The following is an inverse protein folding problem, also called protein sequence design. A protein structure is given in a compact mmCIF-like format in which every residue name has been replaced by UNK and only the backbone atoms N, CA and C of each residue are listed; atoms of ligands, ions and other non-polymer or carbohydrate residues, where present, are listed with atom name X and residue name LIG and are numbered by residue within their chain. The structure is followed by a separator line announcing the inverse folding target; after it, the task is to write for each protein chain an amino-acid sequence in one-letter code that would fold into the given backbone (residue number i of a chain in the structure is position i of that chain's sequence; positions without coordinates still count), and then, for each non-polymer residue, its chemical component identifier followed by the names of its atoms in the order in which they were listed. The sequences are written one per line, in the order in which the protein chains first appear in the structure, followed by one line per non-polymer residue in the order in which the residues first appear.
data_IF_417034844902
#
_entry.id   IF_417034844902
#
_cell.length_a   1.000
_cell.length_b   1.000
_cell.length_c   1.000
_cell.angle_alpha   90.00
_cell.angle_beta   90.00
_cell.angle_gamma   90.00
#
_symmetry.space_group_name_H-M   'P 1'
#
loop_
_entity.id
_entity.type
_entity.pdbx_description
1 polymer ?
#
# COMPACT_ATOMS: atom_id res chain seq x y z
N UNK A 1 6.59 -51.50 -64.04
CA UNK A 1 6.58 -50.23 -63.18
C UNK A 1 5.06 -50.45 -61.92
N UNK A 2 5.54 -50.15 -60.94
CA UNK A 2 4.76 -50.85 -59.73
C UNK A 2 3.90 -50.03 -58.87
N UNK A 3 2.97 -49.81 -59.02
CA UNK A 3 2.10 -48.60 -57.78
C UNK A 3 2.12 -49.29 -56.50
N UNK A 4 2.14 -48.65 -55.86
CA UNK A 4 2.35 -48.44 -54.16
C UNK A 4 1.35 -47.66 -53.65
N UNK A 5 -0.09 -48.07 -53.35
CA UNK A 5 -1.22 -47.11 -52.59
C UNK A 5 -0.32 -47.03 -51.51
N UNK A 6 -0.30 -45.66 -50.72
CA UNK A 6 -0.98 -45.06 -49.51
C UNK A 6 -2.24 -45.15 -48.75
N UNK A 7 -1.85 -45.67 -47.70
CA UNK A 7 -3.12 -45.81 -47.01
C UNK A 7 -2.97 -44.59 -46.11
N UNK A 8 -3.75 -43.94 -45.51
CA UNK A 8 -3.81 -43.19 -44.25
C UNK A 8 -4.09 -43.75 -43.10
N UNK A 9 -3.61 -43.00 -42.13
CA UNK A 9 -3.38 -43.72 -40.71
C UNK A 9 -4.25 -42.67 -39.39
N UNK A 10 -5.62 -43.49 -39.59
CA UNK A 10 -6.52 -42.35 -38.43
C UNK A 10 -6.64 -42.94 -37.00
N UNK A 11 -5.79 -41.48 -36.58
CA UNK A 11 -5.94 -41.24 -34.97
C UNK A 11 -6.63 -40.67 -34.80
N UNK A 12 -7.75 -41.54 -33.69
CA UNK A 12 -8.96 -41.53 -33.06
C UNK A 12 -8.24 -40.25 -31.90
N UNK A 13 -9.06 -38.99 -31.98
CA UNK A 13 -9.18 -37.81 -31.19
C UNK A 13 -10.36 -38.22 -30.32
N UNK A 14 -10.16 -38.51 -28.84
CA UNK A 14 -10.93 -38.72 -27.95
C UNK A 14 -11.40 -37.52 -27.28
N UNK A 15 -12.73 -36.74 -27.57
CA UNK A 15 -13.27 -35.82 -27.33
C UNK A 15 -13.73 -36.25 -25.88
N UNK A 16 -12.86 -35.00 -24.94
CA UNK A 16 -13.34 -34.99 -23.69
C UNK A 16 -13.90 -33.64 -23.19
N UNK A 17 -15.20 -34.19 -23.41
CA UNK A 17 -16.03 -32.71 -23.23
C UNK A 17 -15.76 -32.54 -21.27
N UNK A 18 -15.49 -31.63 -21.15
CA UNK A 18 -15.38 -30.51 -19.54
C UNK A 18 -16.67 -29.85 -19.73
N UNK A 19 -17.77 -30.30 -19.12
CA UNK A 19 -18.53 -29.61 -18.80
C UNK A 19 -18.26 -28.75 -17.14
N UNK A 20 -17.39 -27.35 -17.21
CA UNK A 20 -17.43 -26.72 -16.02
C UNK A 20 -18.57 -25.88 -16.05
N UNK A 21 -19.66 -25.73 -15.95
CA UNK A 21 -20.17 -24.34 -15.50
C UNK A 21 -20.68 -24.42 -14.10
N UNK A 22 -20.09 -23.09 -13.83
CA UNK A 22 -20.01 -22.67 -12.81
C UNK A 22 -18.97 -20.89 -12.99
N UNK A 23 -19.81 -20.10 -13.35
CA UNK A 23 -19.63 -18.68 -13.56
C UNK A 23 -20.11 -18.37 -12.02
N UNK A 24 -19.27 -17.72 -11.25
CA UNK A 24 -19.18 -17.26 -10.38
C UNK A 24 -18.90 -15.49 -10.60
N UNK A 25 -20.21 -15.00 -10.88
CA UNK A 25 -20.16 -13.61 -11.20
C UNK A 25 -20.10 -12.81 -9.44
N UNK A 26 -19.10 -12.31 -9.64
CA UNK A 26 -19.05 -11.53 -7.97
C UNK A 26 -19.52 -9.67 -8.50
N UNK A 27 -20.82 -9.89 -8.62
CA UNK A 27 -21.55 -8.77 -8.49
C UNK A 27 -22.31 -8.29 -7.10
N UNK A 28 -21.50 -6.91 -6.35
CA UNK A 28 -22.50 -5.98 -5.95
C UNK A 28 -24.18 -6.65 -5.53
N UNK A 29 -24.80 -6.65 -4.18
CA UNK A 29 -25.72 -7.16 -4.23
C UNK A 29 -25.63 -6.88 -2.32
N UNK A 30 -25.21 -5.63 -1.46
CA UNK A 30 -25.75 -5.98 -0.45
C UNK A 30 -27.34 -5.22 -0.31
N UNK A 31 -27.86 -5.74 0.02
CA UNK A 31 -29.71 -5.23 0.64
C UNK A 31 -29.37 -5.17 2.00
N UNK A 32 -30.25 -4.29 2.16
CA UNK A 32 -30.42 -3.51 3.36
C UNK A 32 -30.86 -4.68 4.27
N UNK A 33 -30.69 -4.76 5.94
CA UNK A 33 -30.64 -6.49 6.64
C UNK A 33 -31.53 -4.85 7.56
N UNK A 34 -32.82 -5.15 8.07
CA UNK A 34 -33.48 -4.25 8.79
C UNK A 34 -32.82 -4.63 10.46
N UNK A 35 -32.44 -3.83 11.24
CA UNK A 35 -31.68 -4.12 12.44
C UNK A 35 -33.23 -3.66 13.24
N UNK A 36 -34.45 -4.87 13.51
CA UNK A 36 -34.78 -5.24 14.59
C UNK A 36 -34.31 -5.15 16.19
N UNK A 37 -33.56 -4.61 16.72
CA UNK A 37 -32.92 -4.78 18.03
C UNK A 37 -34.33 -4.34 19.07
N UNK A 38 -34.98 -5.37 19.75
CA UNK A 38 -35.79 -5.15 20.65
C UNK A 38 -35.46 -4.17 21.91
N UNK A 39 -35.58 -3.02 22.24
CA UNK A 39 -35.55 -2.11 23.63
C UNK A 39 -36.04 -2.55 24.74
N UNK A 40 -34.93 -2.96 25.75
CA UNK A 40 -35.51 -3.23 27.09
C UNK A 40 -36.10 -1.96 27.79
N UNK A 41 -37.52 -2.34 28.18
CA UNK A 41 -38.07 -1.64 28.94
C UNK A 41 -37.44 -0.80 30.10
N UNK A 42 -38.06 0.33 30.59
CA UNK A 42 -37.09 1.43 31.59
C UNK A 42 -38.39 1.33 33.13
N UNK A 43 -38.51 -0.19 33.83
CA UNK A 43 -38.67 -0.13 35.48
C UNK A 43 -37.67 -0.85 36.19
N UNK A 44 -36.80 -0.13 36.85
CA UNK A 44 -36.51 -0.98 38.49
C UNK A 44 -35.59 0.30 39.00
N UNK A 45 -35.69 1.06 39.41
CA UNK A 45 -34.89 1.86 40.54
C UNK A 45 -35.10 0.73 41.67
N UNK A 46 -34.19 0.45 42.69
CA UNK A 46 -34.24 0.84 44.17
C UNK A 46 -32.99 1.67 44.31
N UNK A 47 -33.64 2.58 45.19
CA UNK A 47 -33.59 3.80 46.15
C UNK A 47 -32.29 3.58 47.68
N UNK A 48 -31.61 4.17 47.83
CA UNK A 48 -30.76 3.81 49.05
C UNK A 48 -29.47 4.30 48.72
N UNK A 49 -28.81 4.94 49.57
CA UNK A 49 -28.60 5.98 50.62
C UNK A 49 -26.99 6.93 50.69
N UNK A 50 -27.10 7.68 51.18
CA UNK A 50 -26.58 8.70 51.45
C UNK A 50 -25.12 7.85 52.20
N UNK A 51 -24.04 8.30 52.08
CA UNK A 51 -23.38 8.15 52.95
C UNK A 51 -21.84 9.47 53.03
N UNK A 52 -21.77 10.71 54.27
CA UNK A 52 -21.17 11.83 53.84
C UNK A 52 -19.86 11.45 54.18
N UNK A 53 -18.57 11.20 53.74
CA UNK A 53 -17.23 11.51 54.56
C UNK A 53 -16.32 11.96 53.84
N UNK A 54 -16.57 13.44 54.33
CA UNK A 54 -15.48 14.43 54.24
C UNK A 54 -14.02 13.91 54.21
N UNK A 55 -12.95 14.31 53.58
CA UNK A 55 -11.43 14.31 53.99
C UNK A 55 -10.84 14.42 52.52
N UNK A 56 -9.52 15.24 53.31
CA UNK A 56 -9.33 17.00 52.68
C UNK A 56 -8.35 17.30 51.46
N UNK A 57 -8.58 18.47 51.19
CA UNK A 57 -7.72 19.21 50.58
C UNK A 57 -6.46 18.81 50.74
N UNK A 58 -5.63 19.14 49.59
CA UNK A 58 -3.62 18.91 49.72
C UNK A 58 -3.40 20.58 48.91
N UNK A 59 -2.69 20.84 49.71
CA UNK A 59 -2.31 22.05 49.72
C UNK A 59 -1.26 22.29 48.19
N UNK A 60 -1.29 23.35 47.40
CA UNK A 60 -0.20 23.44 46.79
C UNK A 60 1.53 24.33 47.50
N UNK A 61 2.63 23.87 47.29
CA UNK A 61 3.73 24.23 47.25
C UNK A 61 4.18 25.27 47.17
N UNK A 62 4.39 26.32 48.14
CA UNK A 62 5.13 27.65 47.45
C UNK A 62 6.64 27.50 46.68
N UNK A 63 7.25 28.71 46.47
CA UNK A 63 8.51 29.37 46.08
C UNK A 63 9.14 28.64 45.06
N UNK A 64 9.51 29.28 44.42
CA UNK A 64 10.44 30.47 44.09
C UNK A 64 11.62 30.74 43.00
N UNK A 65 11.41 32.12 42.94
CA UNK A 65 11.58 32.63 41.15
C UNK A 65 13.58 32.26 41.20
N UNK A 66 13.55 32.41 40.84
CA UNK A 66 15.01 33.31 39.99
C UNK A 66 15.71 33.41 38.54
N UNK A 67 15.42 34.73 38.17
CA UNK A 67 16.01 35.65 36.53
C UNK A 67 17.53 34.82 36.82
N UNK A 68 17.86 34.90 35.61
CA UNK A 68 19.05 35.07 35.19
C UNK A 68 19.40 34.64 33.67
N UNK A 69 18.71 35.72 32.49
CA UNK A 69 19.64 36.68 32.24
C UNK A 69 21.29 36.10 31.43
N UNK A 70 21.75 36.01 30.87
CA UNK A 70 22.89 36.20 29.83
C UNK A 70 22.74 35.75 28.69
N UNK A 71 23.15 36.74 27.08
CA UNK A 71 23.51 36.05 26.21
C UNK A 71 22.95 36.30 25.11
N UNK A 72 22.79 37.46 24.61
CA UNK A 72 23.12 37.81 23.34
C UNK A 72 24.13 37.28 22.69
N UNK A 73 23.82 35.95 21.63
CA UNK A 73 24.89 35.75 20.36
C UNK A 73 24.06 35.52 18.70
N UNK A 74 24.15 36.90 18.45
CA UNK A 74 24.12 36.44 16.70
C UNK A 74 24.96 35.39 16.60
N UNK A 75 24.54 33.93 15.62
CA UNK A 75 24.79 34.21 14.25
C UNK A 75 23.77 33.87 12.91
N UNK A 76 24.30 35.37 12.56
CA UNK A 76 23.55 35.06 10.36
C UNK A 76 24.30 34.24 10.03
N UNK A 77 23.66 33.22 9.37
CA UNK A 77 24.06 32.60 8.25
C UNK A 77 22.51 32.95 7.53
N UNK A 78 23.12 34.05 6.77
CA UNK A 78 22.95 34.15 5.32
C UNK A 78 23.72 33.24 3.84
N UNK A 79 23.36 32.40 4.03
CA UNK A 79 23.51 31.54 2.92
C UNK A 79 22.78 31.79 1.68
N UNK A 80 23.15 33.21 0.97
CA UNK A 80 22.20 32.91 -0.46
C UNK A 80 22.86 31.77 -1.27
N UNK A 81 21.82 31.26 -1.46
CA UNK A 81 21.58 30.55 -2.87
C UNK A 81 21.07 31.12 -3.86
N UNK A 82 21.61 31.99 -4.86
CA UNK A 82 20.89 32.56 -5.82
C UNK A 82 20.09 31.42 -6.61
N UNK A 83 19.60 31.51 -7.47
CA UNK A 83 18.72 30.88 -8.64
C UNK A 83 19.88 30.86 -9.67
N UNK A 84 20.32 29.28 -9.68
CA UNK A 84 20.73 28.71 -11.57
C UNK A 84 20.12 27.12 -11.54
N UNK A 85 19.70 26.46 -12.45
CA UNK A 85 20.23 25.16 -12.58
C UNK A 85 18.76 24.16 -12.16
N UNK A 86 17.02 24.90 -12.59
CA UNK A 86 16.10 23.78 -12.53
C UNK A 86 16.39 22.83 -13.90
N UNK A 87 17.48 22.05 -13.17
CA UNK A 87 17.75 20.59 -13.92
C UNK A 87 18.09 19.06 -12.97
N UNK A 88 17.05 18.05 -13.08
CA UNK A 88 17.61 17.25 -12.47
C UNK A 88 16.42 17.09 -10.90
N UNK A 89 14.59 17.40 -10.99
CA UNK A 89 14.17 16.70 -9.76
C UNK A 89 14.83 15.47 -9.56
N UNK A 90 15.71 15.45 -8.79
CA UNK A 90 15.83 14.03 -7.89
C UNK A 90 14.71 13.47 -7.22
N UNK A 91 14.41 12.15 -8.15
CA UNK A 91 12.99 11.41 -7.31
C UNK A 91 13.69 11.04 -5.90
N UNK A 92 12.77 11.55 -5.20
CA UNK A 92 13.38 11.68 -3.31
C UNK A 92 12.72 9.53 -3.19
N UNK A 93 13.39 8.99 -3.25
CA UNK A 93 13.28 7.61 -2.98
C UNK A 93 12.27 7.24 -1.95
N UNK A 94 11.28 6.56 -1.95
CA UNK A 94 10.10 6.38 -1.04
C UNK A 94 11.14 6.07 0.27
N UNK A 95 10.45 6.73 1.77
CA UNK A 95 11.23 6.37 3.07
C UNK A 95 11.06 4.44 2.85
N UNK A 96 12.27 3.69 3.01
CA UNK A 96 11.88 2.36 3.15
C UNK A 96 10.62 1.81 3.68
N UNK A 97 9.51 1.71 3.46
CA UNK A 97 8.50 0.50 4.64
C UNK A 97 8.64 -0.59 5.49
N UNK A 98 9.16 -0.35 6.57
CA UNK A 98 10.13 -1.59 7.45
C UNK A 98 8.64 -1.70 8.71
N UNK A 99 7.94 -2.75 7.65
CA UNK A 99 6.83 -3.35 8.87
C UNK A 99 7.95 -3.91 10.05
N UNK A 100 8.05 -3.23 11.42
CA UNK A 100 8.44 -3.58 12.46
C UNK A 100 8.73 -5.21 12.82
N UNK A 101 7.77 -6.73 12.52
CA UNK A 101 8.00 -7.76 12.32
C UNK A 101 9.61 -8.29 11.08
N UNK A 102 9.71 -7.64 10.06
CA UNK A 102 10.64 -7.82 9.02
C UNK A 102 11.68 -6.88 9.21
N UNK A 103 11.90 -5.70 9.95
CA UNK A 103 13.01 -5.43 10.11
C UNK A 103 14.25 -5.61 10.14
N UNK A 104 14.49 -6.75 10.87
CA UNK A 104 15.35 -7.50 11.08
C UNK A 104 15.85 -8.17 10.20
N UNK A 105 15.12 -8.95 9.04
CA UNK A 105 15.54 -9.12 7.80
C UNK A 105 16.55 -8.38 6.73
N UNK A 106 16.48 -7.41 6.78
CA UNK A 106 17.21 -6.57 5.99
C UNK A 106 18.70 -6.04 6.38
N UNK A 107 19.54 -6.02 5.56
CA UNK A 107 20.49 -5.94 6.04
C UNK A 107 20.80 -4.03 5.84
N UNK A 108 22.06 -3.48 6.04
CA UNK A 108 21.59 -1.60 6.01
C UNK A 108 21.50 -1.06 4.46
N UNK A 109 22.01 -1.64 3.55
CA UNK A 109 22.33 -2.21 2.23
C UNK A 109 21.04 -2.27 1.18
N UNK A 110 19.51 -2.51 2.25
CA UNK A 110 18.15 -2.98 1.53
C UNK A 110 18.17 -4.42 1.56
N UNK A 111 19.46 -5.44 1.77
CA UNK A 111 19.44 -6.63 0.74
C UNK A 111 18.46 -7.36 2.04
N UNK A 112 17.68 -8.20 1.61
CA UNK A 112 16.38 -9.36 1.73
C UNK A 112 17.80 -10.33 2.36
N UNK A 113 17.84 -10.61 4.01
CA UNK A 113 18.42 -11.77 4.76
C UNK A 113 17.03 -13.00 3.97
N UNK A 114 16.95 -13.96 3.46
CA UNK A 114 15.99 -14.75 3.58
C UNK A 114 17.04 -16.03 2.99
N UNK A 115 15.95 -17.31 2.92
CA UNK A 115 16.74 -18.98 2.50
C UNK A 115 17.01 -18.74 0.75
N UNK A 116 18.05 -19.19 0.50
CA UNK A 116 18.72 -19.40 -0.80
C UNK A 116 17.68 -19.83 -1.72
N UNK A 117 16.54 -20.40 -1.55
CA UNK A 117 15.75 -21.01 -2.66
C UNK A 117 14.60 -19.18 -2.66
N UNK A 118 14.12 -18.82 -1.61
CA UNK A 118 13.88 -16.91 -2.01
C UNK A 118 14.54 -16.62 -2.69
N UNK A 119 15.63 -16.33 -2.31
CA UNK A 119 16.63 -15.39 -3.45
C UNK A 119 17.06 -15.62 -4.69
N UNK A 120 16.90 -16.90 -4.89
CA UNK A 120 17.26 -17.70 -5.85
C UNK A 120 15.39 -17.11 -6.92
N UNK A 121 14.03 -17.03 -6.12
CA UNK A 121 12.66 -16.58 -6.73
C UNK A 121 13.23 -15.28 -6.69
N UNK A 122 13.13 -14.51 -6.10
CA UNK A 122 13.60 -13.12 -6.25
C UNK A 122 14.19 -12.72 -7.61
N UNK A 123 15.64 -13.15 -7.60
CA UNK A 123 16.59 -13.28 -8.63
C UNK A 123 15.58 -13.42 -10.17
N UNK A 124 15.17 -14.75 -9.96
CA UNK A 124 14.67 -15.25 -11.46
C UNK A 124 12.95 -14.55 -12.00
N UNK A 125 12.58 -14.22 -10.80
CA UNK A 125 11.30 -13.13 -10.97
C UNK A 125 11.93 -11.51 -11.53
N UNK A 126 12.75 -11.14 -11.05
CA UNK A 126 12.60 -9.70 -10.83
C UNK A 126 11.89 -9.05 -9.75
N UNK A 127 11.19 -9.77 -8.95
CA UNK A 127 10.12 -9.04 -8.14
C UNK A 127 10.71 -8.38 -7.04
N UNK A 128 11.03 -6.92 -7.22
CA UNK A 128 11.81 -6.39 -5.77
C UNK A 128 10.87 -6.83 -4.44
N UNK A 129 12.12 -7.09 -3.61
CA UNK A 129 11.72 -7.39 -1.72
C UNK A 129 12.05 -5.69 -1.33
N UNK A 130 12.74 -4.69 -1.50
CA UNK A 130 13.73 -3.86 -1.15
C UNK A 130 12.14 -2.50 -1.61
N UNK A 131 11.60 -2.12 -0.58
CA UNK A 131 10.36 -1.26 -1.19
C UNK A 131 10.93 0.60 -1.14
N UNK A 132 12.31 0.74 -0.52
CA UNK A 132 12.97 1.69 -0.43
C UNK A 132 13.38 2.12 -2.38
N UNK A 133 12.95 1.10 -2.83
CA UNK A 133 13.61 1.28 -4.29
C UNK A 133 12.16 1.53 -5.32
N UNK A 134 10.94 1.61 -4.75
CA UNK A 134 9.87 2.58 -5.19
C UNK A 134 10.57 3.98 -4.77
N UNK A 135 9.75 4.68 -6.00
CA UNK A 135 9.75 6.29 -5.92
C UNK A 135 8.69 6.62 -5.44
N UNK A 136 8.90 7.81 -4.53
CA UNK A 136 7.66 8.62 -4.01
C UNK A 136 6.84 9.40 -5.06
N UNK A 137 5.67 9.52 -5.97
CA UNK A 137 4.94 10.54 -6.33
C UNK A 137 5.25 11.66 -6.24
N UNK A 138 5.88 12.59 -7.40
CA UNK A 138 6.54 13.80 -6.72
C UNK A 138 5.42 14.93 -7.35
N UNK A 139 4.15 14.73 -7.58
CA UNK A 139 3.17 15.31 -8.29
C UNK A 139 2.84 16.37 -6.99
N UNK A 140 2.02 18.22 -7.00
CA UNK A 140 1.53 18.95 -6.43
C UNK A 140 0.86 18.34 -5.41
N UNK A 141 -0.09 17.56 -5.94
CA UNK A 141 -1.11 16.59 -5.59
C UNK A 141 -0.71 15.40 -4.11
N UNK A 142 0.81 15.36 -4.41
CA UNK A 142 1.39 14.29 -3.74
C UNK A 142 1.47 15.04 -2.12
N UNK A 143 1.74 16.34 -2.08
CA UNK A 143 2.06 17.24 -0.74
C UNK A 143 0.50 16.80 -0.42
N UNK A 144 -0.96 16.92 -1.09
CA UNK A 144 -2.21 16.86 -0.32
C UNK A 144 -2.32 15.57 0.58
N UNK A 145 -1.82 14.18 -0.64
CA UNK A 145 -1.46 12.80 -0.04
C UNK A 145 -1.04 12.62 1.68
N UNK A 146 0.38 13.33 1.97
CA UNK A 146 0.96 13.64 3.06
C UNK A 146 0.02 14.19 4.01
N UNK A 147 -0.63 15.52 3.73
CA UNK A 147 -1.65 15.85 4.61
C UNK A 147 -2.38 15.20 5.41
N UNK A 148 -3.27 14.72 4.40
CA UNK A 148 -3.93 13.56 4.75
C UNK A 148 -3.30 12.07 5.50
N UNK A 149 -2.09 12.03 5.45
CA UNK A 149 -1.16 10.77 6.40
C UNK A 149 -1.01 10.03 5.65
N UNK A 150 -1.01 10.32 4.18
CA UNK A 150 -1.03 9.02 3.09
C UNK A 150 0.40 9.17 2.68
N UNK A 151 1.23 8.30 2.09
CA UNK A 151 2.54 8.12 1.29
C UNK A 151 2.30 7.61 0.05
N UNK A 152 2.52 7.62 -1.32
CA UNK A 152 2.30 7.03 -2.26
C UNK A 152 3.06 6.95 -3.41
N UNK A 153 3.83 5.50 -3.60
CA UNK A 153 5.03 5.82 -4.30
C UNK A 153 4.13 4.25 -5.37
N UNK A 154 5.46 4.85 -6.82
CA UNK A 154 5.19 3.48 -7.44
C UNK A 154 6.90 3.56 -7.88
N UNK A 155 6.60 2.73 -8.57
CA UNK A 155 7.48 1.61 -9.59
C UNK A 155 7.23 1.11 -10.94
N UNK A 156 7.63 0.77 -11.74
CA UNK A 156 7.44 0.02 -12.81
C UNK A 156 7.99 -1.42 -13.21
N UNK A 157 8.54 -1.65 -11.77
CA UNK A 157 8.59 -3.16 -11.37
C UNK A 157 7.78 -3.45 -10.64
N UNK A 158 7.71 -4.56 -10.42
CA UNK A 158 6.52 -5.43 -9.83
C UNK A 158 7.49 -5.50 -8.28
N UNK A 159 6.94 -5.41 -6.94
CA UNK A 159 7.36 -5.33 -5.79
C UNK A 159 6.43 -6.19 -5.20
N UNK A 160 7.05 -6.89 -3.91
CA UNK A 160 6.13 -8.16 -3.36
C UNK A 160 5.19 -7.20 -2.34
N UNK A 161 4.62 -7.32 -1.46
CA UNK A 161 3.58 -6.44 -0.83
C UNK A 161 4.27 -6.91 0.33
N UNK A 162 4.56 -5.78 1.06
CA UNK A 162 5.49 -5.73 2.32
C UNK A 162 4.97 -6.58 3.31
N UNK A 163 3.47 -6.71 4.11
CA UNK A 163 3.20 -8.05 5.05
C UNK A 163 3.58 -9.56 4.20
N UNK A 164 3.88 -9.83 3.26
CA UNK A 164 3.91 -11.08 2.61
C UNK A 164 5.64 -11.59 2.67
N UNK A 165 6.24 -10.03 2.79
CA UNK A 165 7.91 -10.59 2.92
C UNK A 165 8.22 -11.54 4.22
N UNK A 166 7.25 -11.24 5.36
CA UNK A 166 7.63 -12.77 6.41
C UNK A 166 7.92 -13.78 6.33
N UNK A 167 6.60 -14.10 5.00
CA UNK A 167 6.58 -15.32 4.59
C UNK A 167 8.58 -15.85 3.72
N UNK A 168 9.33 -15.12 3.44
CA UNK A 168 10.53 -15.04 3.16
C UNK A 168 11.64 -14.95 3.76
N UNK A 169 11.16 -15.35 5.54
CA UNK A 169 12.20 -15.15 6.19
C UNK A 169 13.42 -16.32 6.47
N UNK A 170 14.30 -15.92 7.08
CA UNK A 170 15.36 -16.61 6.52
C UNK A 170 15.71 -17.95 7.56
N UNK A 171 14.89 -18.04 8.18
CA UNK A 171 14.78 -19.49 8.86
C UNK A 171 13.61 -20.35 8.43
N UNK A 172 13.52 -19.81 7.23
CA UNK A 172 11.75 -20.44 6.19
C UNK A 172 10.39 -19.91 6.91
N UNK A 173 9.62 -20.43 6.27
CA UNK A 173 8.54 -19.87 6.57
C UNK A 173 7.20 -21.33 6.22
N UNK A 174 6.57 -21.93 6.51
CA UNK A 174 5.60 -23.17 6.09
C UNK A 174 4.71 -22.20 4.28
N UNK A 175 4.53 -21.10 4.41
CA UNK A 175 4.18 -20.24 3.40
C UNK A 175 4.67 -19.82 2.59
N UNK A 176 6.13 -19.78 2.36
CA UNK A 176 7.18 -19.03 1.61
C UNK A 176 6.79 -20.16 -0.18
N UNK A 177 6.38 -21.56 0.05
CA UNK A 177 5.78 -21.94 -1.98
C UNK A 177 4.93 -21.21 -2.38
N UNK A 178 4.12 -21.36 -1.34
CA UNK A 178 2.22 -20.74 -1.45
C UNK A 178 2.69 -19.02 -2.18
N UNK A 179 3.06 -18.76 -1.55
CA UNK A 179 3.84 -17.31 -1.94
C UNK A 179 4.38 -17.05 -3.02
N UNK A 180 5.39 -17.48 -3.38
CA UNK A 180 6.14 -17.66 -4.46
C UNK A 180 5.19 -18.43 -5.92
N UNK A 181 4.25 -19.04 -5.75
CA UNK A 181 3.60 -19.64 -6.47
C UNK A 181 2.45 -18.69 -6.94
N UNK A 182 1.85 -18.18 -5.59
CA UNK A 182 1.01 -16.69 -6.08
C UNK A 182 1.79 -15.59 -6.66
N UNK A 183 2.93 -15.43 -6.37
CA UNK A 183 3.31 -14.07 -7.19
C UNK A 183 3.77 -14.85 -8.55
N UNK A 184 4.43 -15.63 -9.10
CA UNK A 184 4.24 -16.21 -10.52
C UNK A 184 3.49 -15.95 -10.87
N UNK A 185 2.05 -16.62 -10.47
CA UNK A 185 0.72 -15.81 -11.54
C UNK A 185 0.49 -14.74 -11.28
N UNK A 186 0.89 -13.68 -10.37
CA UNK A 186 0.33 -12.37 -10.62
C UNK A 186 0.75 -11.94 -11.75
N UNK A 187 2.42 -12.19 -11.65
CA UNK A 187 3.30 -11.70 -12.46
C UNK A 187 2.59 -11.83 -14.03
N UNK A 188 2.23 -12.95 -14.53
CA UNK A 188 1.60 -13.12 -16.11
C UNK A 188 0.00 -12.71 -16.09
N UNK A 189 -0.59 -12.31 -14.67
CA UNK A 189 -1.83 -12.34 -14.70
C UNK A 189 -2.54 -10.50 -14.52
N UNK A 190 -1.45 -9.91 -13.49
CA UNK A 190 -2.02 -8.04 -13.37
C UNK A 190 -0.69 -7.35 -14.03
N UNK A 191 -1.15 -6.34 -15.25
CA UNK A 191 -0.25 -5.47 -15.59
C UNK A 191 0.34 -4.32 -14.19
N UNK A 192 -0.63 -4.40 -13.07
CA UNK A 192 -0.47 -3.50 -11.99
C UNK A 192 -0.80 -4.18 -10.85
N UNK A 193 0.02 -3.60 -9.59
CA UNK A 193 -0.18 -4.57 -8.44
C UNK A 193 -0.31 -3.01 -7.75
N UNK A 194 -1.36 -3.36 -6.93
CA UNK A 194 -1.42 -2.10 -6.26
C UNK A 194 -1.95 -2.56 -4.49
N UNK A 195 -0.66 -1.84 -3.58
CA UNK A 195 -0.61 -2.56 -2.47
C UNK A 195 -0.80 -1.29 -1.51
N UNK A 196 -1.49 -1.66 -0.09
CA UNK A 196 -2.05 -0.66 0.74
C UNK A 196 -2.02 -1.13 2.18
N UNK A 197 -1.17 -0.08 2.81
CA UNK A 197 -0.29 -0.76 4.27
C UNK A 197 -0.20 0.13 4.91
N UNK A 198 -0.91 0.08 6.33
CA UNK A 198 -1.06 1.02 7.83
C UNK A 198 -0.34 0.23 8.78
N UNK A 199 1.14 -0.16 8.93
CA UNK A 199 2.07 -0.88 9.86
C UNK A 199 1.86 -0.02 10.87
N UNK A 200 1.82 1.41 10.84
CA UNK A 200 2.09 1.97 12.36
C UNK A 200 0.88 2.80 12.92
N UNK A 201 -0.32 2.74 12.25
CA UNK A 201 -1.53 3.47 12.30
C UNK A 201 -1.49 2.81 13.79
N UNK A 202 -1.66 3.35 14.45
CA UNK A 202 -2.40 3.17 16.23
C UNK A 202 -4.25 3.09 15.93
N UNK A 203 -4.98 3.42 15.00
CA UNK A 203 -6.28 3.20 15.01
C UNK A 203 -6.67 1.44 15.01
N UNK A 204 -7.84 1.30 15.29
CA UNK A 204 -8.39 0.34 15.36
C UNK A 204 -8.31 -0.66 13.90
N UNK A 205 -8.00 -2.25 14.48
CA UNK A 205 -7.47 -2.91 12.83
C UNK A 205 -8.94 -2.60 11.79
N UNK A 206 -10.12 -3.01 11.55
CA UNK A 206 -11.17 -2.43 11.29
C UNK A 206 -11.15 -1.39 10.45
N UNK A 207 -10.38 -0.10 10.93
CA UNK A 207 -10.38 1.13 10.10
C UNK A 207 -9.46 1.17 9.24
N UNK A 208 -8.17 0.35 10.09
CA UNK A 208 -7.24 0.40 8.84
C UNK A 208 -7.68 -0.09 7.29
N UNK A 209 -8.11 -1.14 7.96
CA UNK A 209 -8.43 -2.52 6.82
C UNK A 209 -9.81 -2.00 5.74
N UNK A 210 -10.51 -1.50 6.36
CA UNK A 210 -11.63 -0.48 5.38
C UNK A 210 -10.90 0.86 4.44
N UNK A 211 -9.74 1.49 5.15
CA UNK A 211 -8.96 2.38 4.31
C UNK A 211 -8.54 1.80 3.96
N UNK A 212 -7.16 0.95 3.68
CA UNK A 212 -6.16 0.06 2.74
C UNK A 212 -7.16 -0.15 1.69
N UNK A 213 -7.84 -1.12 2.25
CA UNK A 213 -9.00 -1.87 1.02
C UNK A 213 -9.55 -0.79 0.12
N UNK A 214 -10.25 0.75 0.74
CA UNK A 214 -10.90 1.34 -0.54
C UNK A 214 -9.78 2.04 -1.20
N UNK A 215 -8.93 2.35 -0.10
CA UNK A 215 -7.31 3.13 -1.33
C UNK A 215 -6.48 2.82 -1.91
N UNK A 216 -6.74 1.13 -2.03
CA UNK A 216 -6.09 0.46 -3.00
C UNK A 216 -7.55 -0.04 -3.71
N UNK A 217 -8.98 0.32 -4.01
CA UNK A 217 -9.63 -0.13 -4.70
C UNK A 217 -9.96 1.61 -6.01
N UNK A 218 -9.38 2.66 -4.89
CA UNK A 218 -9.94 3.98 -5.94
C UNK A 218 -8.12 4.29 -6.54
N UNK A 219 -7.19 3.55 -6.15
CA UNK A 219 -6.00 3.67 -6.94
C UNK A 219 -6.03 2.80 -8.66
N UNK A 220 -6.81 1.52 -8.21
CA UNK A 220 -7.18 0.55 -9.59
C UNK A 220 -7.76 1.60 -10.49
N UNK A 221 -8.47 1.55 -9.83
CA UNK A 221 -10.24 2.66 -10.78
C UNK A 221 -9.56 4.05 -11.33
N UNK A 222 -8.31 4.36 -10.78
CA UNK A 222 -7.84 5.66 -11.39
C UNK A 222 -6.68 5.02 -12.57
N UNK A 223 -6.41 4.13 -12.41
CA UNK A 223 -5.40 3.21 -13.33
C UNK A 223 -6.03 3.09 -14.16
N UNK A 224 -7.34 2.15 -14.35
CA UNK A 224 -8.42 1.72 -15.22
C UNK A 224 -8.81 2.63 -16.35
N UNK A 225 -9.14 3.83 -15.13
CA UNK A 225 -9.67 5.31 -16.46
C UNK A 225 -8.43 5.91 -17.26
N UNK A 226 -7.54 5.71 -16.76
CA UNK A 226 -5.99 5.96 -17.58
C UNK A 226 -6.01 5.35 -18.95
N UNK A 227 -6.67 3.74 -18.74
CA UNK A 227 -6.05 2.73 -19.73
C UNK A 227 -7.65 2.87 -20.73
N UNK A 228 -8.48 3.94 -20.15
CA UNK A 228 -9.45 3.60 -21.15
C UNK A 228 -9.22 5.08 -21.76
N UNK A 229 -8.52 6.66 -21.47
CA UNK A 229 -7.68 7.27 -22.43
C UNK A 229 -7.63 7.22 -23.70
N UNK A 230 -7.70 8.24 -24.72
CA UNK A 230 -7.29 8.21 -25.86
C UNK A 230 -5.73 9.21 -26.20
N UNK A 231 -4.44 8.58 -26.33
CA UNK A 231 -4.28 7.50 -26.46
C UNK A 231 -4.66 6.97 -25.26
N UNK A 232 -4.20 5.71 -24.71
CA UNK A 232 -4.05 4.69 -23.70
C UNK A 232 -2.93 4.27 -23.29
N UNK A 233 -3.17 5.16 -21.45
CA UNK A 233 -2.34 4.94 -20.21
C UNK A 233 -1.96 3.80 -19.92
N UNK A 234 -1.61 2.78 -20.37
CA UNK A 234 -1.11 1.42 -19.79
C UNK A 234 -0.27 1.66 -18.52
N UNK A 235 -0.78 1.76 -17.37
CA UNK A 235 0.11 1.95 -15.78
C UNK A 235 0.60 0.37 -15.87
N UNK A 236 1.96 0.24 -15.30
CA UNK A 236 2.79 -1.07 -15.26
C UNK A 236 3.63 -1.64 -13.65
N UNK A 237 3.51 -2.12 -12.93
CA UNK A 237 4.72 -2.53 -12.37
C UNK A 237 3.81 -2.25 -10.24
N UNK A 238 4.09 -1.34 -9.95
CA UNK A 238 3.80 -1.58 -8.37
C UNK A 238 3.36 0.14 -7.70
N UNK A 239 2.01 0.23 -7.47
CA UNK A 239 1.93 1.33 -6.43
C UNK A 239 1.61 0.93 -5.00
N UNK A 240 2.75 1.49 -4.32
CA UNK A 240 2.56 0.91 -2.77
C UNK A 240 1.90 2.27 -2.14
N UNK A 241 0.82 2.34 -1.30
CA UNK A 241 0.13 3.54 -0.49
C UNK A 241 0.38 2.98 0.91
N UNK A 242 0.97 3.69 1.08
CA UNK A 242 1.31 4.37 3.18
C UNK A 242 0.60 4.96 3.81
N UNK A 243 -0.17 4.46 5.12
CA UNK A 243 -1.31 4.77 5.54
C UNK A 243 -0.53 4.98 7.16
N UNK A 244 -0.21 6.69 7.60
CA UNK A 244 0.08 6.82 8.70
C UNK A 244 -0.83 6.97 9.82
N UNK A 245 -2.18 7.54 8.82
CA UNK A 245 -3.32 8.15 9.78
C UNK A 245 -4.27 7.87 9.27
N UNK A 246 -4.86 6.29 9.62
CA UNK A 246 -6.10 5.86 8.57
C UNK A 246 -7.30 6.91 8.74
N UNK A 247 -7.76 7.56 10.09
CA UNK A 247 -8.68 8.38 10.44
C UNK A 247 -8.66 9.64 9.78
N UNK A 248 -8.02 9.90 9.31
CA UNK A 248 -7.30 11.54 8.21
C UNK A 248 -7.23 10.84 6.86
N UNK A 249 -7.08 9.95 6.55
CA UNK A 249 -6.99 9.46 5.24
C UNK A 249 -8.91 9.11 4.81
N UNK A 250 -9.31 8.52 5.97
CA UNK A 250 -10.59 8.00 5.56
C UNK A 250 -11.54 9.11 5.47
N UNK A 251 -11.28 10.14 5.98
CA UNK A 251 -12.34 11.70 5.75
C UNK A 251 -12.12 11.91 3.95
N UNK A 252 -10.87 11.88 3.47
CA UNK A 252 -11.09 12.18 2.21
C UNK A 252 -12.37 11.60 1.59
N UNK A 253 -12.79 12.12 0.71
CA UNK A 253 -14.00 11.32 -0.28
C UNK A 253 -13.08 10.64 -1.49
N UNK A 254 -13.41 9.44 -1.57
CA UNK A 254 -13.27 8.54 -2.44
C UNK A 254 -12.97 9.05 -4.02
N UNK A 255 -14.27 9.71 -4.69
CA UNK A 255 -13.68 10.79 -6.04
C UNK A 255 -12.13 11.74 -5.72
N UNK A 256 -12.35 12.06 -4.96
CA UNK A 256 -11.15 13.03 -4.79
C UNK A 256 -9.92 12.12 -4.33
N UNK A 257 -9.78 11.56 -4.08
CA UNK A 257 -8.76 10.21 -3.86
C UNK A 257 -8.05 9.69 -5.38
N UNK A 258 -9.47 9.40 -6.21
CA UNK A 258 -9.00 8.66 -7.31
C UNK A 258 -8.65 9.97 -8.25
N UNK A 259 -9.43 11.23 -8.64
CA UNK A 259 -8.93 12.19 -9.53
C UNK A 259 -7.28 13.01 -8.98
N UNK A 260 -6.62 12.75 -7.77
CA UNK A 260 -5.62 12.92 -7.59
C UNK A 260 -4.64 12.29 -7.60
N UNK A 261 -5.23 10.21 -7.92
CA UNK A 261 -4.60 9.46 -8.58
C UNK A 261 -4.37 9.56 -10.35
N UNK A 262 -5.31 9.63 -10.26
CA UNK A 262 -5.48 9.88 -11.90
C UNK A 262 -3.99 10.90 -12.56
N UNK A 263 -4.31 12.00 -12.01
CA UNK A 263 -3.27 13.18 -12.20
C UNK A 263 -2.00 12.77 -11.75
N UNK A 264 -1.51 12.28 -10.89
CA UNK A 264 -0.33 11.96 -10.11
C UNK A 264 0.48 10.55 -11.09
N UNK A 265 -0.38 9.97 -11.54
CA UNK A 265 0.21 9.06 -12.30
C UNK A 265 0.34 9.25 -13.62
N UNK A 266 -0.73 10.27 -14.39
CA UNK A 266 -0.48 10.46 -15.69
C UNK A 266 1.11 11.34 -15.69
N UNK A 267 0.93 12.32 -14.88
CA UNK A 267 2.64 12.68 -14.71
C UNK A 267 3.46 12.42 -14.71
N UNK A 268 3.51 11.24 -14.02
CA UNK A 268 4.40 10.11 -14.00
C UNK A 268 4.87 9.58 -14.90
N UNK A 269 3.17 9.10 -16.08
CA UNK A 269 3.86 8.20 -16.85
C UNK A 269 4.52 9.21 -17.99
N UNK A 270 3.83 10.23 -18.07
CA UNK A 270 4.81 11.42 -18.93
C UNK A 270 6.16 10.85 -18.82
N UNK A 271 6.93 11.72 -17.27
CA UNK A 271 8.20 11.64 -17.01
C UNK A 271 9.11 10.50 -17.23
N UNK A 272 8.36 9.42 -17.21
CA UNK A 272 8.96 7.93 -17.36
C UNK A 272 9.15 8.06 -18.95
N UNK A 273 8.31 8.15 -19.71
CA UNK A 273 8.72 8.57 -21.29
C UNK A 273 9.53 8.97 -21.55
N UNK A 274 9.31 10.87 -21.11
CA UNK A 274 10.70 11.51 -21.62
C UNK A 274 11.81 10.75 -20.56
N UNK A 275 12.04 10.08 -19.97
CA UNK A 275 13.22 10.07 -19.51
C UNK A 275 14.21 8.97 -20.37
N UNK A 276 13.06 8.62 -21.73
CA UNK A 276 13.81 6.51 -22.46
C UNK A 276 13.58 5.36 -21.71
N UNK A 277 13.29 5.77 -20.29
CA UNK A 277 13.20 4.01 -19.83
C UNK A 277 12.08 3.26 -20.01
N UNK A 278 12.29 2.25 -20.75
CA UNK A 278 11.89 1.07 -21.48
C UNK A 278 10.62 0.50 -20.16
N UNK A 279 9.21 0.28 -20.91
CA UNK A 279 8.13 0.36 -20.53
C UNK A 279 8.43 -1.71 -20.79
#
# INVERSE_FOLDING_TARGET
MVALICRPVLRRLHHVTFRCGRTFASTSAWQSVPRSRPRPSPDSQPIRTDDRRQRPQNSPSTQQNNVRDAGTRSNRNQGTSDSRGQEGRSLRMASRVMIPDISAFYSRDGTLTTTQENAEFFRETGIESDHGKLWNLTHPEASKFRQLGIEVSFSNRYAINPYHLRSFAPRGDPWAAYRRSQYKALLQTKPLWVHSVAPYSSNHAAVRQTCTRRLAYCARRAAELLAGEDPPIQVRGTILIFVRDAIKAVNLPAQGFQDMMVMALRKEMHDLKARGRKW
#
